data_IF_874025006601
#
_entry.id   IF_874025006601
#
_cell.length_a   1.000
_cell.length_b   1.000
_cell.length_c   1.000
_cell.angle_alpha   90.00
_cell.angle_beta   90.00
_cell.angle_gamma   90.00
#
_symmetry.space_group_name_H-M   'P 1'
#
loop_
_entity.id
_entity.type
_entity.pdbx_description
1 polymer ?
#
# COMPACT_ATOMS: atom_id res chain seq x y z
N UNK A 1 -17.47 -3.74 8.39
CA UNK A 1 -15.82 -4.80 8.49
C UNK A 1 -14.78 -3.53 9.11
N UNK A 2 -14.20 -3.98 10.41
CA UNK A 2 -13.22 -3.81 11.06
C UNK A 2 -11.48 -3.84 9.83
N UNK A 3 -11.06 -3.59 10.08
CA UNK A 3 -9.67 -3.11 9.04
C UNK A 3 -8.53 -4.46 9.70
N UNK A 4 -9.07 -5.07 10.86
CA UNK A 4 -8.21 -6.12 11.65
C UNK A 4 -8.92 -7.85 11.15
N UNK A 5 -10.53 -7.43 10.89
CA UNK A 5 -11.27 -8.60 10.33
C UNK A 5 -11.09 -8.53 8.97
N UNK A 6 -10.87 -7.69 7.91
CA UNK A 6 -10.09 -7.45 6.72
C UNK A 6 -9.04 -8.44 6.49
N UNK A 7 -8.05 -8.17 7.50
CA UNK A 7 -6.57 -8.76 7.33
C UNK A 7 -6.64 -10.35 7.50
N UNK A 8 -7.83 -10.68 8.67
CA UNK A 8 -7.44 -11.63 8.64
C UNK A 8 -8.62 -12.71 7.71
N UNK A 9 -9.53 -12.16 7.20
CA UNK A 9 -10.55 -12.56 6.02
C UNK A 9 -8.99 -12.67 4.72
N UNK A 10 -8.16 -11.63 4.78
CA UNK A 10 -7.14 -11.84 3.34
C UNK A 10 -6.54 -12.96 3.54
N UNK A 11 -6.22 -13.61 4.33
CA UNK A 11 -4.96 -14.65 4.69
C UNK A 11 -6.35 -15.90 4.80
N UNK A 12 -7.53 -16.48 4.73
CA UNK A 12 -8.31 -17.32 4.28
C UNK A 12 -8.35 -17.22 2.84
N UNK A 13 -7.88 -16.89 2.12
CA UNK A 13 -7.92 -16.26 0.07
C UNK A 13 -6.68 -16.48 0.03
N UNK A 14 -6.00 -16.37 0.54
CA UNK A 14 -4.29 -16.62 0.25
C UNK A 14 -3.58 -17.72 -0.09
N UNK A 15 -2.75 -18.45 -0.89
CA UNK A 15 -2.44 -19.66 -1.54
C UNK A 15 -1.43 -19.41 0.49
N UNK A 16 -1.16 -21.44 0.40
CA UNK A 16 0.39 -21.27 1.42
C UNK A 16 1.44 -21.33 0.67
N UNK A 17 2.62 -20.86 1.50
CA UNK A 17 4.19 -21.56 1.01
C UNK A 17 5.20 -22.17 1.75
N UNK A 18 5.63 -22.61 1.53
CA UNK A 18 6.52 -23.75 2.16
C UNK A 18 7.76 -22.85 2.65
N UNK A 19 7.80 -22.02 1.51
CA UNK A 19 9.40 -21.10 1.56
C UNK A 19 8.77 -19.51 2.29
N UNK A 20 9.13 -18.94 3.16
CA UNK A 20 8.95 -17.78 3.75
C UNK A 20 9.75 -16.60 2.89
N UNK A 21 10.69 -17.05 2.23
CA UNK A 21 11.82 -16.20 1.33
C UNK A 21 10.67 -15.77 0.07
N UNK A 22 9.90 -17.01 -0.90
CA UNK A 22 9.50 -17.08 -1.84
C UNK A 22 7.97 -16.46 -1.19
N UNK A 23 7.50 -16.60 -0.24
CA UNK A 23 6.52 -15.74 0.30
C UNK A 23 6.08 -14.17 -0.01
N UNK A 24 7.27 -13.89 0.80
CA UNK A 24 7.30 -12.29 1.62
C UNK A 24 7.84 -11.90 -0.46
N UNK A 25 8.74 -12.05 -1.17
CA UNK A 25 8.61 -12.27 -2.33
C UNK A 25 7.43 -12.22 -3.26
N UNK A 26 6.62 -13.23 -3.20
CA UNK A 26 5.07 -13.29 -3.82
C UNK A 26 4.64 -11.79 -3.48
N UNK A 27 4.55 -11.48 -1.88
CA UNK A 27 3.62 -10.66 -1.43
C UNK A 27 3.72 -9.38 -1.98
N UNK A 28 5.70 -8.98 -2.13
CA UNK A 28 6.19 -7.67 -2.66
C UNK A 28 5.98 -7.67 -3.94
N UNK A 29 5.85 -8.31 -4.78
CA UNK A 29 6.07 -8.59 -6.18
C UNK A 29 4.51 -8.28 -6.59
N UNK A 30 3.77 -8.57 -5.94
CA UNK A 30 2.47 -8.20 -6.07
C UNK A 30 1.93 -6.57 -5.79
N UNK A 31 2.23 -6.06 -4.55
CA UNK A 31 2.03 -4.90 -4.65
C UNK A 31 2.54 -4.04 -5.62
N UNK A 32 3.42 -4.37 -6.03
CA UNK A 32 4.25 -3.58 -7.80
C UNK A 32 3.50 -3.61 -9.08
N UNK A 33 2.77 -5.40 -9.26
CA UNK A 33 1.54 -5.44 -10.08
C UNK A 33 0.58 -4.27 -9.83
N UNK A 34 -0.06 -4.82 -8.66
CA UNK A 34 -1.31 -4.17 -8.76
C UNK A 34 -1.56 -2.05 -8.79
N UNK A 35 0.39 -2.20 -8.12
CA UNK A 35 0.39 -0.38 -8.55
C UNK A 35 0.69 -0.29 -9.87
N UNK A 36 1.01 -0.87 -11.03
CA UNK A 36 1.01 -0.97 -12.24
C UNK A 36 -0.56 -0.64 -12.99
N UNK A 37 -1.04 -1.44 -12.46
CA UNK A 37 -2.33 -1.73 -13.11
C UNK A 37 -3.12 -0.48 -12.61
N UNK A 38 -2.97 0.06 -11.43
CA UNK A 38 -3.42 1.53 -10.54
C UNK A 38 -3.28 2.45 -12.07
N UNK A 39 -1.98 2.32 -12.17
CA UNK A 39 -1.12 3.52 -12.80
C UNK A 39 -1.86 3.24 -14.40
N UNK A 40 -1.50 2.47 -14.78
CA UNK A 40 -2.32 2.30 -15.89
C UNK A 40 -3.84 2.65 -16.20
N UNK A 41 -5.02 2.56 -15.26
CA UNK A 41 -6.16 2.72 -15.16
C UNK A 41 -6.09 4.38 -14.95
N UNK A 42 -5.14 5.02 -14.46
CA UNK A 42 -5.12 6.18 -14.30
C UNK A 42 -4.73 6.99 -15.09
N UNK A 43 -3.79 6.68 -15.76
CA UNK A 43 -3.58 6.95 -17.64
C UNK A 43 -4.38 6.98 -18.77
N UNK A 44 -4.82 5.97 -18.23
CA UNK A 44 -6.31 5.94 -19.73
C UNK A 44 -7.37 6.39 -19.30
N UNK A 45 -7.73 6.64 -18.16
CA UNK A 45 -8.56 7.99 -17.51
C UNK A 45 -8.57 9.38 -17.89
N UNK A 46 -6.68 9.82 -18.00
CA UNK A 46 -6.77 11.09 -17.91
C UNK A 46 -6.36 11.66 -19.09
N UNK A 47 -5.27 10.74 -19.63
CA UNK A 47 -4.80 10.86 -20.94
C UNK A 47 -5.47 10.27 -22.20
N UNK A 48 -5.85 9.93 -21.95
CA UNK A 48 -6.90 9.05 -23.57
C UNK A 48 -8.44 8.96 -23.25
N UNK A 49 -8.47 9.86 -22.36
CA UNK A 49 -9.93 10.00 -21.91
C UNK A 49 -11.09 8.96 -22.42
N UNK A 50 -10.44 7.47 -21.33
CA UNK A 50 -11.12 6.09 -21.36
C UNK A 50 -11.41 6.32 -19.73
N UNK A 51 -12.96 6.05 -19.93
CA UNK A 51 -12.77 5.71 -18.04
C UNK A 51 -12.80 4.30 -17.79
N UNK A 52 -12.16 4.22 -16.78
CA UNK A 52 -11.57 3.45 -16.30
C UNK A 52 -11.26 3.31 -14.48
N UNK A 53 -12.64 4.35 -14.16
CA UNK A 53 -12.78 4.37 -12.76
C UNK A 53 -12.61 3.74 -11.82
N UNK A 54 -13.92 2.08 -12.67
CA UNK A 54 -13.77 0.85 -11.60
C UNK A 54 -12.50 0.22 -11.48
N UNK A 55 -11.85 0.42 -12.81
CA UNK A 55 -10.91 -0.04 -12.72
C UNK A 55 -9.41 0.21 -11.39
N UNK A 56 -9.63 1.34 -11.20
CA UNK A 56 -8.96 2.26 -10.46
C UNK A 56 -9.21 1.52 -8.84
N UNK A 57 -10.69 1.62 -8.70
CA UNK A 57 -11.26 1.35 -7.50
C UNK A 57 -10.62 -0.63 -6.95
N UNK A 58 -10.92 -0.98 -7.95
CA UNK A 58 -10.69 -2.52 -8.38
C UNK A 58 -8.83 -2.60 -7.56
N UNK A 59 -8.31 -2.05 -8.49
CA UNK A 59 -6.91 -2.31 -7.95
C UNK A 59 -6.31 -1.74 -6.88
N UNK A 60 -6.78 -0.75 -6.03
CA UNK A 60 -6.88 -0.12 -5.49
C UNK A 60 -7.22 -1.53 -3.92
N UNK A 61 -8.14 -2.04 -4.15
CA UNK A 61 -8.52 -3.28 -3.00
C UNK A 61 -7.23 -4.50 -3.31
N UNK A 62 -7.00 -4.95 -4.58
CA UNK A 62 -5.86 -5.48 -4.81
C UNK A 62 -4.87 -5.33 -4.10
N UNK A 63 -4.20 -3.98 -4.34
CA UNK A 63 -3.33 -3.58 -3.61
C UNK A 63 -3.26 -3.72 -2.20
N UNK A 64 -4.76 -3.07 -1.60
CA UNK A 64 -4.48 -3.06 -0.14
C UNK A 64 -4.48 -4.75 0.93
N UNK A 65 -5.24 -5.80 -0.19
CA UNK A 65 -4.80 -7.22 0.02
C UNK A 65 -3.35 -8.01 0.02
N UNK A 66 -2.33 -7.18 -0.97
CA UNK A 66 -1.09 -7.70 -0.74
C UNK A 66 -0.15 -6.93 0.17
N UNK A 67 -0.94 -5.50 0.54
CA UNK A 67 -0.62 -4.83 1.83
C UNK A 67 -0.70 -5.59 3.07
N UNK A 68 -2.23 -5.86 3.35
CA UNK A 68 -2.86 -6.90 4.08
C UNK A 68 -1.70 -8.30 4.45
N UNK A 69 -1.42 -8.97 3.39
CA UNK A 69 -0.85 -9.97 3.48
C UNK A 69 0.88 -10.16 4.14
N UNK A 70 1.14 -8.52 3.48
CA UNK A 70 2.88 -8.06 4.12
C UNK A 70 2.76 -8.40 5.33
N UNK A 71 1.41 -7.67 6.06
CA UNK A 71 1.32 -7.09 7.50
C UNK A 71 0.75 -8.52 8.56
N UNK A 72 -0.02 -9.49 7.81
CA UNK A 72 0.08 -10.86 8.36
C UNK A 72 1.57 -11.81 8.26
N UNK A 73 2.00 -11.83 6.84
CA UNK A 73 3.61 -12.35 7.07
C UNK A 73 4.78 -12.13 8.14
N UNK A 74 4.38 -10.76 8.62
CA UNK A 74 5.69 -10.23 9.63
C UNK A 74 4.62 -9.68 11.10
N UNK A 75 3.55 -10.56 11.47
CA UNK A 75 2.66 -10.82 12.86
C UNK A 75 2.42 -8.80 12.75
N UNK A 76 2.32 -8.14 11.56
CA UNK A 76 1.76 -6.46 12.49
C UNK A 76 0.65 -6.35 11.92
N UNK A 77 -0.34 -5.28 12.91
CA UNK A 77 -1.54 -5.40 12.53
C UNK A 77 -1.64 -4.17 11.72
N UNK A 78 -2.36 -4.13 10.79
CA UNK A 78 -2.85 -3.45 9.86
C UNK A 78 -3.05 -2.00 10.01
N UNK A 79 -4.16 -1.81 10.91
CA UNK A 79 -4.47 -1.17 11.36
C UNK A 79 -3.40 -0.03 12.05
N UNK A 80 -2.65 -0.48 13.10
CA UNK A 80 -1.39 -0.13 13.69
C UNK A 80 -0.23 0.51 12.88
N UNK A 81 -0.36 0.09 11.80
CA UNK A 81 0.84 0.11 10.84
C UNK A 81 0.10 1.70 9.77
N UNK A 82 -1.16 1.97 9.91
CA UNK A 82 -1.96 3.11 8.93
C UNK A 82 -2.23 4.19 10.13
N UNK A 83 -2.50 3.69 11.46
CA UNK A 83 -2.43 4.91 12.60
C UNK A 83 -0.70 5.44 12.46
N UNK A 84 0.42 4.57 12.84
CA UNK A 84 1.73 5.33 13.04
C UNK A 84 1.75 6.24 11.58
N UNK A 85 1.29 5.99 10.38
CA UNK A 85 1.43 6.52 9.41
C UNK A 85 0.75 8.01 9.10
N UNK A 86 -0.64 7.95 9.78
CA UNK A 86 -1.33 9.07 9.51
C UNK A 86 -0.73 10.05 10.57
N UNK A 87 -0.37 9.85 12.09
CA UNK A 87 0.22 10.40 13.11
C UNK A 87 1.78 11.23 12.45
N UNK A 88 2.58 10.40 12.18
CA UNK A 88 3.52 10.88 11.56
C UNK A 88 3.36 11.86 10.20
N UNK A 89 2.47 11.71 9.09
CA UNK A 89 1.93 12.61 8.57
C UNK A 89 1.30 14.23 9.18
N UNK A 90 0.42 13.57 10.23
CA UNK A 90 -0.28 15.12 10.84
C UNK A 90 0.78 15.49 11.63
N UNK A 91 1.94 14.99 11.97
CA UNK A 91 2.95 16.15 12.73
C UNK A 91 3.59 16.54 11.39
N UNK A 92 3.48 16.14 10.39
CA UNK A 92 4.39 16.68 9.46
C UNK A 92 3.62 18.04 8.75
N UNK A 93 2.54 17.89 8.66
CA UNK A 93 1.32 18.57 8.10
C UNK A 93 0.40 19.04 8.90
N UNK A 94 0.59 19.61 10.37
CA UNK A 94 -0.55 20.45 11.21
C UNK A 94 -1.52 21.37 10.80
N UNK A 95 -1.15 21.59 9.22
CA UNK A 95 -2.45 22.65 8.64
C UNK A 95 -2.83 21.97 7.43
N UNK A 96 -2.11 20.87 6.66
CA UNK A 96 -2.82 20.54 5.71
C UNK A 96 -1.24 20.34 5.12
N UNK A 97 -1.27 20.14 3.55
CA UNK A 97 0.12 19.97 2.96
C UNK A 97 0.84 21.66 2.61
N UNK A 98 1.68 21.67 2.73
CA UNK A 98 2.45 23.01 1.94
C UNK A 98 4.19 22.09 1.70
N UNK A 99 4.32 23.21 0.62
CA UNK A 99 5.81 22.68 -0.15
C UNK A 99 6.80 22.74 0.94
N UNK A 100 6.43 23.76 2.00
CA UNK A 100 7.59 23.25 2.82
C UNK A 100 8.03 22.44 4.07
N UNK A 101 6.87 21.79 4.12
CA UNK A 101 6.95 20.47 5.03
C UNK A 101 7.42 19.50 4.27
N UNK A 102 6.99 19.72 2.58
CA UNK A 102 7.33 18.24 1.79
C UNK A 102 8.48 18.29 1.34
N UNK A 103 9.64 19.41 1.89
CA UNK A 103 10.97 19.49 1.34
C UNK A 103 11.73 18.39 2.53
N UNK A 104 11.38 17.89 3.43
CA UNK A 104 11.95 17.29 4.56
C UNK A 104 13.25 17.69 5.23
N UNK A 105 13.70 18.61 4.60
CA UNK A 105 15.10 19.38 4.96
C UNK A 105 16.48 18.31 5.88
N UNK A 106 17.01 17.40 4.70
CA UNK A 106 17.46 16.36 4.86
C UNK A 106 17.01 15.15 6.03
N UNK A 107 15.93 15.44 6.65
CA UNK A 107 15.45 14.08 7.53
C UNK A 107 14.37 13.15 7.01
N UNK A 108 15.01 13.03 5.73
CA UNK A 108 14.46 11.69 4.93
C UNK A 108 15.34 10.45 5.17
N UNK A 109 14.83 9.51 5.76
CA UNK A 109 15.50 8.35 5.86
C UNK A 109 15.32 7.24 4.25
N UNK A 110 16.65 7.05 3.64
CA UNK A 110 16.55 6.52 2.13
C UNK A 110 16.81 5.04 2.96
N UNK A 111 15.61 4.46 2.40
CA UNK A 111 16.18 2.54 2.80
C UNK A 111 16.43 1.88 1.88
N UNK A 112 16.87 2.48 0.60
CA UNK A 112 17.23 2.00 -0.31
C UNK A 112 19.01 1.88 -0.94
N UNK A 113 19.29 3.27 0.05
CA UNK A 113 20.82 3.71 0.22
C UNK A 113 21.50 2.52 1.57
N UNK A 114 22.21 1.86 1.39
CA UNK A 114 23.23 1.03 2.61
C UNK A 114 24.86 1.55 2.07
#
# INVERSE_FOLDING_TARGET
MELKEYQELCKTTSKTYDDPNMEIMNWGLGVAGEAGDLVGCIKKTVAHKNDQVSGIKENIGDTMWYLAMICNFYGWDFSEVLDENIDKLQKRYPKGFSHKDAGRNGTRVDWNEK
#
